data_IF_143605283103
#
_entry.id   IF_143605283103
#
_cell.length_a   1.000
_cell.length_b   1.000
_cell.length_c   1.000
_cell.angle_alpha   90.00
_cell.angle_beta   90.00
_cell.angle_gamma   90.00
#
_symmetry.space_group_name_H-M   'P 1'
#
loop_
_entity.id
_entity.type
_entity.pdbx_description
1 polymer ?
#
# COMPACT_ATOMS: atom_id res chain seq x y z
N UNK A 1 -9.31 -5.91 -5.08
CA UNK A 1 -9.46 -4.93 -6.14
C UNK A 1 -9.26 -3.87 -5.62
N UNK A 2 -9.41 -2.85 -4.55
CA UNK A 2 -9.24 -1.35 -4.46
C UNK A 2 -7.63 -1.47 -4.32
N UNK A 3 -6.99 -2.10 -3.19
CA UNK A 3 -4.98 -2.40 -3.20
C UNK A 3 -4.56 -1.98 -4.59
N UNK A 4 -5.49 -2.85 -5.66
CA UNK A 4 -4.74 -2.99 -7.18
C UNK A 4 -4.77 -1.37 -7.55
N UNK A 5 -6.08 -1.04 -7.53
CA UNK A 5 -6.64 0.32 -8.45
C UNK A 5 -6.26 1.65 -7.72
N UNK A 6 -5.83 1.33 -6.29
CA UNK A 6 -4.61 2.41 -5.63
C UNK A 6 -3.21 2.41 -6.04
N UNK A 7 -2.72 1.83 -6.43
CA UNK A 7 -1.21 1.00 -6.71
C UNK A 7 -1.11 1.88 -7.76
N UNK A 8 -2.18 1.17 -8.93
CA UNK A 8 -1.93 2.16 -10.21
C UNK A 8 -2.21 3.61 -10.48
N UNK A 9 -2.97 4.06 -9.96
CA UNK A 9 -3.31 5.37 -9.80
C UNK A 9 -1.77 6.25 -9.52
N UNK A 10 -1.94 5.64 -8.44
CA UNK A 10 0.18 6.05 -7.66
C UNK A 10 1.13 6.17 -8.55
N UNK A 11 0.79 5.09 -9.43
CA UNK A 11 2.20 4.63 -10.44
C UNK A 11 1.66 5.68 -11.20
N UNK A 12 0.56 6.42 -11.92
CA UNK A 12 0.48 7.58 -12.88
C UNK A 12 0.50 8.75 -12.15
N UNK A 13 1.03 9.03 -10.81
CA UNK A 13 1.10 10.22 -10.14
C UNK A 13 2.20 11.08 -10.47
N UNK A 14 2.15 12.33 -10.65
CA UNK A 14 3.70 12.91 -11.11
C UNK A 14 4.31 12.75 -10.29
N UNK A 15 6.04 12.93 -10.63
CA UNK A 15 7.08 12.18 -9.75
C UNK A 15 7.08 13.35 -8.17
N UNK A 16 6.19 14.70 -8.12
CA UNK A 16 6.41 15.72 -7.08
C UNK A 16 5.47 14.86 -5.76
N UNK A 17 4.44 14.49 -6.37
CA UNK A 17 3.40 13.60 -5.22
C UNK A 17 3.84 12.24 -4.96
N UNK A 18 4.59 11.53 -6.11
CA UNK A 18 4.77 9.74 -6.08
C UNK A 18 5.29 9.70 -4.62
N UNK A 19 6.24 10.68 -4.39
CA UNK A 19 7.03 9.68 -3.03
C UNK A 19 6.40 9.78 -1.81
N UNK A 20 5.65 10.93 -1.64
CA UNK A 20 4.43 10.80 -0.02
C UNK A 20 3.72 9.94 -0.45
N UNK A 21 2.76 9.50 -1.86
CA UNK A 21 1.75 8.77 -1.63
C UNK A 21 2.03 7.31 -1.83
N UNK A 22 3.57 6.68 -2.30
CA UNK A 22 4.13 5.75 -2.12
C UNK A 22 4.39 5.63 -0.49
N UNK A 23 4.92 6.57 0.56
CA UNK A 23 4.89 6.55 1.88
C UNK A 23 3.85 6.06 2.65
N UNK A 24 2.61 6.85 1.92
CA UNK A 24 1.24 6.40 2.94
C UNK A 24 0.82 5.31 2.42
N UNK A 25 1.71 4.90 1.36
CA UNK A 25 1.23 3.62 0.89
C UNK A 25 1.61 2.16 1.98
N UNK A 26 2.81 2.42 2.51
CA UNK A 26 3.02 1.72 3.42
C UNK A 26 2.42 0.47 4.77
N UNK A 27 2.04 -0.20 4.21
CA UNK A 27 1.10 -0.14 5.69
C UNK A 27 2.46 -1.90 7.11
N UNK A 28 2.18 -1.50 7.83
CA UNK A 28 3.23 -1.95 8.64
C UNK A 28 2.96 -2.93 9.22
N UNK A 29 1.85 -3.91 9.25
CA UNK A 29 1.01 -4.50 9.70
C UNK A 29 1.61 -6.01 9.89
N UNK A 30 1.47 -6.57 10.60
CA UNK A 30 2.48 -8.21 10.52
C UNK A 30 1.16 -8.63 11.01
N UNK A 31 0.58 -9.49 10.37
CA UNK A 31 0.13 -10.75 10.11
C UNK A 31 0.52 -12.05 11.60
N UNK A 32 -0.33 -12.19 12.21
CA UNK A 32 0.22 -12.91 13.05
C UNK A 32 -1.45 -14.47 12.78
N UNK A 33 -0.86 -16.08 12.14
CA UNK A 33 -1.59 -17.32 12.62
C UNK A 33 -1.99 -17.50 13.66
N UNK A 34 -3.60 -17.42 14.25
CA UNK A 34 -3.16 -17.96 15.62
C UNK A 34 -3.11 -19.76 15.44
N UNK A 35 -2.08 -20.07 16.37
CA UNK A 35 -2.09 -21.27 16.95
C UNK A 35 -3.71 -22.07 17.01
N UNK A 36 -3.74 -23.17 16.15
CA UNK A 36 -5.21 -24.03 16.61
C UNK A 36 -4.78 -24.43 18.10
N UNK A 37 -5.53 -24.55 19.18
CA UNK A 37 -5.74 -25.46 20.07
C UNK A 37 -6.31 -26.54 19.53
#
# INVERSE_FOLDING_TARGET
YSQICAQVVRAAMKPQYKAEAERVAMANVKTVKPKKE
#
